data_IF_627004100490
#
_entry.id   IF_627004100490
#
_cell.length_a   1.000
_cell.length_b   1.000
_cell.length_c   1.000
_cell.angle_alpha   90.00
_cell.angle_beta   90.00
_cell.angle_gamma   90.00
#
_symmetry.space_group_name_H-M   'P 1'
#
loop_
_entity.id
_entity.type
_entity.pdbx_description
1 polymer ?
#
# COMPACT_ATOMS: atom_id res chain seq x y z
N UNK A 1 -3.82 -5.22 19.03
CA UNK A 1 -2.79 -5.46 18.96
C UNK A 1 -2.20 -5.74 17.62
N UNK A 2 -1.33 -5.79 17.14
CA UNK A 2 -1.42 -6.04 15.46
C UNK A 2 -1.14 -7.64 15.55
N UNK A 3 -1.37 -8.53 14.56
CA UNK A 3 -1.16 -9.90 14.20
C UNK A 3 -0.56 -10.11 13.45
N UNK A 4 0.85 -10.65 13.76
CA UNK A 4 1.87 -10.59 12.93
C UNK A 4 1.92 -11.94 12.01
N UNK A 5 1.00 -12.92 11.77
CA UNK A 5 1.04 -13.66 11.42
C UNK A 5 0.32 -13.50 10.37
N UNK A 6 -0.87 -12.46 10.21
CA UNK A 6 -1.83 -12.02 9.31
C UNK A 6 -0.69 -11.17 8.23
N UNK A 7 0.60 -10.47 9.29
CA UNK A 7 1.22 -9.27 8.76
C UNK A 7 2.36 -9.86 7.73
N UNK A 8 2.26 -11.06 7.95
CA UNK A 8 3.29 -12.20 7.39
C UNK A 8 2.67 -12.70 5.69
N UNK A 9 1.40 -13.38 5.80
CA UNK A 9 0.63 -13.66 4.99
C UNK A 9 0.33 -12.40 3.98
N UNK A 10 0.90 -10.99 4.50
CA UNK A 10 1.04 -10.31 3.30
C UNK A 10 1.83 -10.29 1.87
N UNK A 11 2.97 -11.21 2.40
CA UNK A 11 3.62 -11.71 1.63
C UNK A 11 4.43 -10.24 0.93
N UNK A 12 4.38 -9.26 1.72
CA UNK A 12 4.78 -8.16 0.89
C UNK A 12 6.47 -8.03 0.45
N UNK A 13 7.06 -7.34 -1.03
CA UNK A 13 8.18 -7.14 -1.35
C UNK A 13 8.45 -5.49 -1.29
N UNK A 14 9.32 -5.64 -1.63
CA UNK A 14 10.26 -4.34 -1.98
C UNK A 14 9.55 -3.80 -3.01
N UNK A 15 9.14 -2.70 -2.88
CA UNK A 15 8.42 -1.64 -3.71
C UNK A 15 6.93 -1.77 -4.01
N UNK A 16 6.56 -2.69 -2.87
CA UNK A 16 4.98 -2.97 -3.05
C UNK A 16 4.22 -1.72 -3.01
N UNK A 17 2.66 -1.58 -2.88
CA UNK A 17 1.91 -0.70 -2.26
C UNK A 17 0.78 -1.46 -2.26
N UNK A 18 0.32 -1.09 -1.08
CA UNK A 18 -0.13 -1.48 -0.17
C UNK A 18 -1.69 -0.63 0.22
N UNK A 19 -2.87 -1.37 -0.33
CA UNK A 19 -4.32 -0.27 -0.10
C UNK A 19 -5.02 -0.64 1.06
N UNK A 20 -5.16 0.18 2.03
CA UNK A 20 -6.01 -0.23 2.76
C UNK A 20 -7.40 0.50 3.15
N UNK A 21 -8.50 -0.29 3.55
CA UNK A 21 -10.00 0.25 3.31
C UNK A 21 -9.76 2.10 4.05
N UNK A 22 -10.86 2.81 3.04
CA UNK A 22 -11.14 4.07 3.19
C UNK A 22 -11.77 4.33 4.85
N UNK A 23 -12.18 3.89 5.38
CA UNK A 23 -12.82 3.78 6.69
C UNK A 23 -11.25 2.87 7.85
N UNK A 24 -9.90 3.26 7.32
CA UNK A 24 -8.64 3.10 8.44
C UNK A 24 -7.87 3.94 8.78
N UNK A 25 -8.20 4.10 9.79
CA UNK A 25 -7.56 5.22 10.94
C UNK A 25 -6.00 5.24 10.73
N UNK A 26 -5.52 6.04 10.97
CA UNK A 26 -4.09 6.63 10.64
C UNK A 26 -3.55 5.99 11.13
N UNK A 27 -3.59 5.83 13.00
CA UNK A 27 -2.87 4.66 13.65
C UNK A 27 -2.79 3.73 13.34
N UNK A 28 -3.78 2.86 12.71
CA UNK A 28 -3.81 1.47 12.32
C UNK A 28 -2.82 1.33 11.21
N UNK A 29 -2.84 2.07 10.44
CA UNK A 29 -1.81 2.27 9.26
C UNK A 29 -0.38 1.88 9.85
N UNK A 30 0.05 3.78 10.61
CA UNK A 30 1.50 3.63 11.13
C UNK A 30 1.59 1.91 11.84
N UNK A 31 0.62 1.70 12.55
CA UNK A 31 1.23 0.01 13.52
C UNK A 31 1.21 -0.97 11.96
N UNK A 32 1.15 -0.87 10.97
CA UNK A 32 1.11 -1.77 9.87
C UNK A 32 2.48 -1.71 9.45
N UNK A 33 2.73 0.07 9.24
CA UNK A 33 4.32 0.39 8.45
C UNK A 33 5.22 -0.11 9.73
N UNK A 34 5.03 -0.10 11.38
CA UNK A 34 6.02 -0.29 11.89
C UNK A 34 6.21 -2.25 11.88
N UNK A 35 4.87 -2.74 12.26
CA UNK A 35 4.93 -4.17 11.63
C UNK A 35 5.59 -5.12 10.34
N UNK A 36 5.36 -4.22 9.35
CA UNK A 36 6.33 -4.86 8.14
C UNK A 36 7.54 -4.00 8.49
N UNK A 37 8.24 -2.93 9.01
CA UNK A 37 9.95 -2.95 8.94
C UNK A 37 10.19 -3.71 10.35
N UNK A 38 9.47 -3.89 11.45
CA UNK A 38 10.07 -5.21 12.46
C UNK A 38 10.33 -6.36 11.80
N UNK A 39 9.29 -7.00 10.75
CA UNK A 39 9.59 -8.44 9.85
C UNK A 39 10.19 -8.23 8.91
N UNK A 40 10.66 -7.43 8.14
CA UNK A 40 11.47 -7.34 7.23
C UNK A 40 11.84 -5.90 7.33
N UNK A 41 13.07 -5.97 8.08
CA UNK A 41 14.05 -4.82 8.33
C UNK A 41 14.51 -3.75 6.89
N UNK A 42 14.24 -2.80 6.59
CA UNK A 42 14.65 -2.06 5.08
C UNK A 42 13.97 -2.05 3.86
N UNK A 43 12.64 -3.01 4.21
CA UNK A 43 11.42 -2.63 3.45
C UNK A 43 11.00 -1.14 2.36
N UNK A 44 11.24 -1.35 1.46
CA UNK A 44 10.73 0.02 1.41
C UNK A 44 8.95 -0.14 0.78
N UNK A 45 7.85 0.00 1.51
CA UNK A 45 6.33 -0.83 0.51
C UNK A 45 5.78 0.66 1.09
N UNK A 46 4.88 1.24 0.14
CA UNK A 46 3.69 2.12 0.37
C UNK A 46 2.28 2.02 0.81
N UNK A 47 1.87 2.40 1.70
CA UNK A 47 0.52 2.33 2.01
C UNK A 47 -0.26 3.39 2.27
N UNK A 48 -1.19 2.97 1.63
CA UNK A 48 -2.09 3.85 0.88
C UNK A 48 -3.47 4.05 1.25
N UNK A 49 -4.75 5.05 1.78
CA UNK A 49 -5.85 4.85 2.13
C UNK A 49 -6.80 5.28 0.85
N UNK A 50 -7.98 4.36 0.64
CA UNK A 50 -9.04 4.57 -0.31
C UNK A 50 -8.80 3.75 -1.11
N UNK A 51 -10.31 3.97 -1.82
CA UNK A 51 -9.79 2.99 -3.15
C UNK A 51 -9.17 3.25 -4.21
N UNK A 52 -7.92 2.52 -4.39
CA UNK A 52 -6.89 2.82 -5.49
C UNK A 52 -7.33 2.45 -7.32
N UNK A 53 -7.64 2.58 -7.87
CA UNK A 53 -8.02 2.09 -9.24
C UNK A 53 -6.78 2.47 -9.93
N UNK A 54 -6.37 1.21 -10.48
CA UNK A 54 -5.53 0.78 -11.89
C UNK A 54 -6.12 1.59 -13.05
N UNK A 55 -5.71 3.02 -13.48
CA UNK A 55 -5.70 3.42 -14.79
C UNK A 55 -5.08 2.41 -15.55
N UNK A 56 -5.89 2.32 -16.95
CA UNK A 56 -5.00 1.86 -18.29
C UNK A 56 -4.20 3.19 -18.72
N UNK A 57 -3.84 2.83 -19.96
CA UNK A 57 -2.75 3.94 -20.30
C UNK A 57 -4.17 5.01 -21.75
N UNK A 58 -5.23 4.27 -22.21
CA UNK A 58 -5.87 4.77 -21.81
C UNK A 58 -6.78 5.95 -21.48
N UNK A 59 -6.68 5.61 -20.75
CA UNK A 59 -7.60 6.58 -19.31
C UNK A 59 -6.18 7.45 -18.97
N UNK A 60 -5.69 7.35 -18.59
CA UNK A 60 -4.22 8.10 -18.25
C UNK A 60 -4.12 8.96 -19.39
N UNK A 61 -3.95 8.73 -20.81
CA UNK A 61 -4.00 9.63 -22.05
C UNK A 61 -5.56 10.40 -21.98
N UNK A 62 -6.64 10.28 -21.55
CA UNK A 62 -7.65 11.16 -21.39
C UNK A 62 -7.65 12.38 -20.08
N UNK A 63 -6.63 11.35 -19.42
CA UNK A 63 -6.50 12.98 -17.98
C UNK A 63 -5.11 13.43 -18.17
N UNK A 64 -4.64 13.28 -19.70
CA UNK A 64 -3.19 14.22 -20.37
C UNK A 64 -2.06 13.67 -19.44
N UNK A 65 -1.89 12.72 -18.98
CA UNK A 65 -0.58 12.31 -18.03
C UNK A 65 0.18 12.00 -19.19
N UNK A 66 0.09 11.31 -20.31
CA UNK A 66 0.84 11.14 -21.75
C UNK A 66 0.58 11.89 -22.73
N UNK A 67 1.62 13.02 -23.13
CA UNK A 67 1.34 13.68 -24.58
C UNK A 67 1.66 12.83 -25.75
N UNK A 68 0.93 11.76 -26.05
CA UNK A 68 1.23 10.98 -27.23
C UNK A 68 0.45 11.68 -28.57
#
# INVERSE_FOLDING_TARGET
MIDFDAVQRLNVKDGDLLVVPESTEHEDMALLGEALHLMTPGIKAVIVRGPITKLDTGDMNKLGWYRA
#
